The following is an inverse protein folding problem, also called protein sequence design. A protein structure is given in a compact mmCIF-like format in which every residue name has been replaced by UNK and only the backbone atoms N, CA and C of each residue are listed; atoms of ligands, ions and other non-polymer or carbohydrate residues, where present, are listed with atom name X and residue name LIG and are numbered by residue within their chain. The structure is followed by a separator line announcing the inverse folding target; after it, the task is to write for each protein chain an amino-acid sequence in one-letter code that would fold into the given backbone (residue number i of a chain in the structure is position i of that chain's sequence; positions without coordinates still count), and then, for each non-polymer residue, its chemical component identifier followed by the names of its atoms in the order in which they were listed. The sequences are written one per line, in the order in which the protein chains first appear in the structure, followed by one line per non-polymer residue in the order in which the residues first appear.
data_IF_686828502676
#
_entry.id   IF_686828502676
#
_cell.length_a   1.000
_cell.length_b   1.000
_cell.length_c   1.000
_cell.angle_alpha   90.00
_cell.angle_beta   90.00
_cell.angle_gamma   90.00
#
_symmetry.space_group_name_H-M   'P 1'
#
loop_
_entity.id
_entity.type
_entity.pdbx_description
1 polymer ?
#
# COMPACT_ATOMS: atom_id res chain seq x y z
N UNK A 1 19.95 -41.39 -33.87
CA UNK A 1 19.76 -39.73 -33.51
C UNK A 1 18.23 -39.94 -33.08
N UNK A 2 18.11 -38.69 -32.09
CA UNK A 2 16.83 -38.72 -31.63
C UNK A 2 15.74 -37.68 -31.97
N UNK A 3 14.98 -37.66 -32.79
CA UNK A 3 13.94 -36.97 -33.47
C UNK A 3 13.87 -35.71 -32.85
N UNK A 4 13.60 -34.84 -33.33
CA UNK A 4 12.90 -33.26 -32.61
C UNK A 4 11.67 -33.78 -31.92
N UNK A 5 10.95 -34.09 -32.35
CA UNK A 5 9.79 -34.80 -31.69
C UNK A 5 10.16 -35.65 -30.50
N UNK A 6 10.98 -36.18 -30.74
CA UNK A 6 11.27 -37.29 -29.52
C UNK A 6 11.77 -36.39 -27.89
N UNK A 7 12.79 -35.27 -28.94
CA UNK A 7 13.51 -34.36 -27.72
C UNK A 7 12.36 -33.13 -27.50
N UNK A 8 11.61 -33.00 -27.94
CA UNK A 8 10.28 -32.18 -27.77
C UNK A 8 9.41 -32.53 -26.29
N UNK A 9 9.57 -34.00 -26.93
CA UNK A 9 8.48 -35.01 -25.64
C UNK A 9 9.42 -34.99 -24.70
N UNK A 10 10.41 -35.53 -24.28
CA UNK A 10 11.56 -35.13 -23.21
C UNK A 10 11.66 -34.28 -22.54
N UNK A 11 11.56 -33.14 -23.17
CA UNK A 11 11.37 -31.40 -22.68
C UNK A 11 10.19 -31.49 -21.91
N UNK A 12 8.80 -31.73 -22.25
CA UNK A 12 8.01 -31.34 -22.16
C UNK A 12 7.28 -32.14 -20.89
N UNK A 13 8.12 -33.53 -20.93
CA UNK A 13 8.09 -34.63 -19.27
C UNK A 13 8.61 -33.86 -18.46
N UNK A 14 9.69 -32.86 -18.45
CA UNK A 14 10.46 -32.47 -17.55
C UNK A 14 9.98 -31.36 -16.69
N UNK A 15 9.03 -30.45 -18.01
CA UNK A 15 8.04 -29.31 -17.37
C UNK A 15 6.93 -29.97 -16.41
N UNK A 16 6.41 -31.10 -16.86
CA UNK A 16 5.67 -31.68 -16.41
C UNK A 16 6.01 -32.06 -14.56
N UNK A 17 7.18 -32.26 -14.80
CA UNK A 17 8.03 -32.99 -13.45
C UNK A 17 7.93 -31.69 -12.83
N UNK A 18 8.64 -30.89 -12.84
CA UNK A 18 8.61 -29.42 -11.96
C UNK A 18 7.23 -28.57 -11.98
N UNK A 19 6.32 -29.06 -13.10
CA UNK A 19 4.90 -28.06 -12.68
C UNK A 19 4.05 -29.22 -11.68
N UNK A 20 4.46 -31.12 -11.51
CA UNK A 20 4.34 -31.37 -10.13
C UNK A 20 4.45 -30.97 -8.98
N UNK A 21 5.81 -30.53 -9.04
CA UNK A 21 6.86 -30.12 -7.88
C UNK A 21 6.23 -28.92 -7.43
N UNK A 22 6.10 -27.92 -8.51
CA UNK A 22 5.41 -26.35 -7.96
C UNK A 22 3.90 -26.34 -7.20
N UNK A 23 2.92 -27.55 -7.57
CA UNK A 23 1.82 -27.59 -7.19
C UNK A 23 2.01 -28.22 -5.78
N UNK A 24 3.08 -29.14 -5.40
CA UNK A 24 3.17 -29.57 -4.29
C UNK A 24 3.51 -28.33 -3.45
N UNK A 25 4.90 -27.46 -3.81
CA UNK A 25 5.03 -26.30 -2.67
C UNK A 25 4.04 -25.65 -2.46
N UNK A 26 3.29 -24.86 -3.57
CA UNK A 26 1.96 -24.43 -3.26
C UNK A 26 0.96 -24.56 -2.11
N UNK A 27 0.48 -26.44 -2.18
CA UNK A 27 -0.05 -26.90 -1.26
C UNK A 27 0.33 -27.12 0.04
N UNK A 28 2.23 -27.52 0.10
CA UNK A 28 2.62 -27.15 1.20
C UNK A 28 2.43 -25.29 1.71
N UNK A 29 3.20 -24.65 1.05
CA UNK A 29 2.82 -23.37 1.65
C UNK A 29 1.28 -22.62 2.07
N UNK A 30 0.02 -23.30 1.58
CA UNK A 30 -1.06 -23.21 1.97
C UNK A 30 -1.06 -23.86 3.74
N UNK A 31 -0.61 -25.07 3.49
CA UNK A 31 -0.84 -25.39 5.12
C UNK A 31 -0.11 -24.63 6.44
N UNK A 32 0.85 -24.38 5.69
CA UNK A 32 1.76 -23.45 6.30
C UNK A 32 1.05 -22.33 7.14
N UNK A 33 0.68 -21.58 6.00
CA UNK A 33 -0.32 -20.13 6.22
C UNK A 33 -1.63 -20.83 7.09
N UNK A 34 -2.13 -22.00 7.01
CA UNK A 34 -3.42 -21.93 7.70
C UNK A 34 -3.24 -22.33 8.69
N UNK A 35 -1.83 -23.29 9.37
CA UNK A 35 -0.98 -23.20 10.52
C UNK A 35 -0.64 -21.78 11.35
N UNK A 36 -0.88 -20.53 10.61
CA UNK A 36 -0.50 -19.28 10.93
C UNK A 36 -1.70 -18.87 10.80
N UNK A 37 -2.45 -18.94 10.47
CA UNK A 37 -3.97 -17.99 10.90
C UNK A 37 -4.10 -18.63 12.36
N UNK A 38 -4.20 -20.10 12.80
CA UNK A 38 -4.48 -20.09 13.98
C UNK A 38 -3.66 -19.87 14.96
N UNK A 39 -2.51 -19.76 15.03
CA UNK A 39 -1.98 -18.42 15.69
C UNK A 39 -2.09 -17.47 15.97
N UNK A 40 -3.01 -16.51 14.87
CA UNK A 40 -3.19 -15.22 14.85
C UNK A 40 -5.06 -15.10 15.25
N UNK A 41 -5.39 -16.16 16.19
CA UNK A 41 -7.02 -16.15 16.07
C UNK A 41 -7.26 -14.56 17.16
N UNK A 42 -8.06 -14.01 16.90
CA UNK A 42 -8.89 -13.09 17.59
C UNK A 42 -7.74 -11.68 16.86
N UNK A 43 -7.24 -11.35 15.93
CA UNK A 43 -6.74 -10.06 15.35
C UNK A 43 -8.18 -9.85 14.43
N UNK A 44 -8.36 -8.77 14.82
CA UNK A 44 -9.85 -8.08 13.28
C UNK A 44 -9.29 -7.87 11.77
N UNK A 45 -7.83 -7.38 11.56
CA UNK A 45 -7.85 -7.38 10.76
C UNK A 45 -6.55 -8.25 10.12
N UNK A 46 -6.31 -8.82 8.72
CA UNK A 46 -5.90 -10.10 8.81
C UNK A 46 -4.42 -9.58 8.04
N UNK A 47 -4.67 -8.69 6.92
CA UNK A 47 -3.77 -8.28 5.94
C UNK A 47 -2.36 -7.91 7.01
N UNK A 48 -1.48 -7.76 6.17
CA UNK A 48 0.11 -7.40 6.32
C UNK A 48 0.77 -6.82 5.27
N UNK A 49 0.46 -5.51 5.13
CA UNK A 49 0.82 -5.14 3.90
C UNK A 49 2.41 -4.81 4.52
N UNK A 50 3.33 -4.67 5.11
CA UNK A 50 4.52 -4.45 5.19
C UNK A 50 5.10 -5.98 5.31
N UNK A 51 4.60 -6.69 5.65
CA UNK A 51 5.21 -8.13 5.46
C UNK A 51 5.22 -8.76 3.91
N UNK A 52 4.21 -8.53 2.85
CA UNK A 52 3.92 -8.58 1.35
C UNK A 52 4.91 -7.64 1.20
N UNK A 53 5.08 -6.21 1.16
CA UNK A 53 6.42 -5.41 0.54
C UNK A 53 7.59 -6.24 0.50
N UNK A 54 7.88 -6.77 2.19
CA UNK A 54 8.84 -7.23 2.01
C UNK A 54 9.37 -8.73 1.91
N UNK A 55 8.24 -8.96 1.25
CA UNK A 55 8.40 -10.47 0.24
C UNK A 55 8.55 -10.04 -1.02
N UNK A 56 8.35 -8.89 -1.52
CA UNK A 56 8.58 -8.75 -3.01
C UNK A 56 9.73 -7.64 -2.94
N UNK A 57 10.32 -7.17 -2.30
CA UNK A 57 12.08 -6.69 -2.49
C UNK A 57 12.34 -7.86 -2.06
N UNK A 58 12.65 -8.50 -1.15
CA UNK A 58 13.38 -9.98 -0.91
C UNK A 58 13.14 -10.78 -2.51
N UNK A 59 12.26 -11.11 -3.13
CA UNK A 59 12.11 -11.70 -4.17
C UNK A 59 12.93 -10.79 -5.64
N UNK A 60 12.83 -9.45 -5.79
CA UNK A 60 13.49 -8.87 -6.41
C UNK A 60 15.14 -8.62 -6.93
N UNK A 61 15.56 -8.96 -5.12
CA UNK A 61 16.55 -9.13 -4.80
C UNK A 61 17.26 -10.32 -4.65
N UNK A 62 16.88 -11.45 -4.53
CA UNK A 62 17.37 -12.33 -4.81
C UNK A 62 16.96 -13.25 -6.02
N UNK A 63 16.30 -12.58 -7.21
CA UNK A 63 15.76 -13.40 -8.08
C UNK A 63 17.19 -13.44 -9.04
N UNK A 64 17.50 -13.99 -9.45
CA UNK A 64 18.43 -14.86 -10.45
C UNK A 64 17.57 -15.72 -12.17
N UNK A 65 18.46 -15.01 -12.95
CA UNK A 65 18.33 -15.59 -14.33
C UNK A 65 17.34 -14.95 -15.19
N UNK A 66 16.61 -15.37 -16.72
CA UNK A 66 15.56 -14.94 -17.13
C UNK A 66 14.29 -14.81 -17.16
N UNK A 67 13.75 -15.24 -16.28
CA UNK A 67 12.30 -14.97 -15.94
C UNK A 67 11.99 -13.69 -15.47
N UNK A 68 10.89 -12.48 -16.13
CA UNK A 68 11.10 -11.33 -15.88
C UNK A 68 10.12 -11.20 -14.35
N UNK A 69 11.03 -10.43 -13.64
CA UNK A 69 10.84 -10.18 -12.11
C UNK A 69 9.39 -9.55 -12.14
N UNK A 70 8.81 -8.39 -12.86
CA UNK A 70 7.02 -8.43 -13.02
C UNK A 70 6.48 -9.42 -12.56
N UNK A 71 6.41 -10.69 -13.86
CA UNK A 71 5.72 -11.65 -13.86
C UNK A 71 6.22 -12.29 -12.36
N UNK A 72 7.35 -12.71 -11.93
CA UNK A 72 7.45 -13.27 -11.03
C UNK A 72 6.65 -12.66 -9.74
N UNK A 73 6.98 -10.96 -9.59
CA UNK A 73 5.65 -11.06 -8.48
C UNK A 73 4.89 -10.77 -8.65
N UNK A 74 4.08 -10.53 -9.61
CA UNK A 74 2.79 -11.32 -9.92
C UNK A 74 1.96 -12.73 -9.50
N UNK A 75 3.22 -13.80 -9.79
CA UNK A 75 2.75 -14.60 -9.56
C UNK A 75 2.69 -14.38 -8.06
N UNK A 76 3.44 -14.48 -7.34
CA UNK A 76 3.83 -14.07 -5.37
C UNK A 76 2.13 -13.38 -5.18
N UNK A 77 2.09 -11.90 -5.53
CA UNK A 77 0.50 -11.15 -5.42
C UNK A 77 -0.63 -12.18 -5.54
N UNK A 78 -0.69 -12.74 -6.68
CA UNK A 78 -1.86 -13.93 -6.39
C UNK A 78 -1.82 -14.91 -5.21
N UNK A 79 -0.45 -15.61 -5.15
CA UNK A 79 -0.59 -16.64 -3.80
C UNK A 79 -0.92 -15.93 -2.37
N UNK A 80 0.15 -14.84 -2.21
CA UNK A 80 -0.45 -14.03 -1.77
C UNK A 80 -2.22 -13.50 -1.57
N UNK A 81 -3.04 -13.09 -2.17
CA UNK A 81 -4.29 -13.16 -2.31
C UNK A 81 -5.40 -14.01 -2.08
N UNK A 82 -4.92 -15.16 -2.53
CA UNK A 82 -5.34 -16.45 -2.50
C UNK A 82 -5.35 -17.02 -1.37
N UNK A 83 -4.51 -16.94 -0.44
CA UNK A 83 -4.49 -17.34 1.02
C UNK A 83 -4.74 -15.78 2.09
N UNK A 84 -5.11 -14.93 1.41
CA UNK A 84 -6.31 -14.00 2.55
C UNK A 84 -7.74 -14.34 2.52
N UNK A 85 -7.94 -15.05 1.76
CA UNK A 85 -9.83 -15.56 1.71
C UNK A 85 -9.79 -16.64 2.83
N UNK A 86 -8.70 -17.06 3.40
CA UNK A 86 -8.61 -18.37 4.34
C UNK A 86 -8.76 -17.54 5.26
N UNK A 87 -7.97 -16.02 5.91
CA UNK A 87 -7.97 -15.97 6.94
C UNK A 87 -9.43 -15.13 7.87
N UNK A 88 -10.43 -14.49 6.92
CA UNK A 88 -11.65 -14.09 6.67
C UNK A 88 -12.57 -13.67 5.66
N UNK A 89 -13.65 -12.94 5.45
CA UNK A 89 -14.05 -12.32 4.64
C UNK A 89 -13.54 -10.74 4.30
N UNK A 90 -12.72 -11.08 2.98
CA UNK A 90 -11.80 -9.62 2.82
C UNK A 90 -12.44 -8.85 1.49
N UNK A 91 -12.64 -7.76 1.20
CA UNK A 91 -13.42 -6.90 0.23
C UNK A 91 -12.93 -5.77 0.05
N UNK A 92 -13.31 -5.01 -0.72
CA UNK A 92 -12.43 -4.21 -1.16
C UNK A 92 -13.97 -2.81 -1.43
N UNK A 93 -13.73 -1.40 -1.09
CA UNK A 93 -14.33 -0.30 -1.15
C UNK A 93 -13.43 0.72 -2.26
N UNK A 94 -13.79 0.83 -4.08
CA UNK A 94 -13.15 1.19 -4.60
C UNK A 94 -13.88 2.74 -4.74
N UNK A 95 -13.00 4.14 -4.82
CA UNK A 95 -13.20 5.26 -5.59
C UNK A 95 -13.74 5.39 -6.82
N UNK A 96 -15.01 4.90 -7.11
CA UNK A 96 -15.23 5.05 -8.91
C UNK A 96 -16.00 6.04 -9.41
N UNK A 97 -15.23 7.31 -9.77
CA UNK A 97 -16.01 8.20 -10.46
C UNK A 97 -16.23 7.90 -11.98
N UNK A 98 -17.31 8.33 -12.69
CA UNK A 98 -17.94 7.94 -13.64
C UNK A 98 -17.17 7.87 -15.11
N UNK A 99 -15.94 8.48 -15.06
CA UNK A 99 -14.88 9.18 -15.86
C UNK A 99 -13.84 8.63 -16.11
N UNK A 100 -13.02 7.82 -14.57
CA UNK A 100 -12.00 7.57 -14.30
C UNK A 100 -12.07 5.96 -13.92
N UNK A 101 -12.07 4.81 -14.67
CA UNK A 101 -12.29 3.51 -13.91
C UNK A 101 -11.06 2.97 -13.91
N UNK A 102 -9.83 3.39 -14.05
CA UNK A 102 -8.79 2.66 -13.82
C UNK A 102 -8.20 2.50 -12.58
N UNK A 103 -9.28 3.18 -11.04
CA UNK A 103 -9.07 3.08 -9.74
C UNK A 103 -9.78 1.02 -9.20
N UNK A 104 -10.35 1.01 -10.48
CA UNK A 104 -10.96 -0.52 -10.20
C UNK A 104 -10.36 -1.32 -10.84
N UNK A 105 -8.96 -1.17 -11.95
CA UNK A 105 -8.26 -2.12 -11.94
C UNK A 105 -6.75 -2.39 -11.30
N UNK A 106 -6.16 -0.62 -10.77
CA UNK A 106 -5.00 -0.93 -9.55
C UNK A 106 -6.21 -1.39 -8.31
N UNK A 107 -7.26 -1.15 -8.23
CA UNK A 107 -7.74 -2.73 -6.83
C UNK A 107 -7.54 -3.68 -7.11
N UNK A 108 -8.18 -4.48 -8.71
CA UNK A 108 -7.93 -5.67 -8.66
C UNK A 108 -6.62 -6.19 -8.88
N UNK A 109 -5.45 -5.09 -9.27
CA UNK A 109 -4.07 -5.83 -9.87
C UNK A 109 -3.64 -6.17 -8.07
N UNK A 110 -4.22 -5.22 -7.22
CA UNK A 110 -3.60 -5.98 -6.03
C UNK A 110 -4.37 -6.65 -4.91
N UNK A 111 -5.64 -6.82 -5.36
CA UNK A 111 -6.42 -7.76 -4.24
C UNK A 111 -6.80 -8.79 -5.45
N UNK A 112 -6.65 -8.96 -6.38
CA UNK A 112 -6.60 -10.17 -7.28
C UNK A 112 -8.00 -10.16 -7.91
N UNK A 113 -8.36 -11.01 -8.62
CA UNK A 113 -9.59 -11.12 -9.48
C UNK A 113 -10.93 -11.45 -8.52
N UNK A 114 -10.76 -12.51 -7.62
CA UNK A 114 -11.97 -13.42 -6.90
C UNK A 114 -11.85 -12.36 -5.77
N UNK A 115 -11.63 -11.38 -5.24
CA UNK A 115 -11.74 -10.31 -4.20
C UNK A 115 -13.32 -9.46 -4.85
N UNK A 116 -14.23 -9.91 -3.77
CA UNK A 116 -15.71 -9.07 -3.89
C UNK A 116 -14.77 -6.92 -3.76
N UNK A 117 -15.20 -6.77 -4.79
CA UNK A 117 -14.94 -4.89 -4.60
C UNK A 117 -16.77 -4.66 -5.18
N UNK A 118 -16.64 -3.26 -4.32
CA UNK A 118 -17.58 -2.30 -4.35
C UNK A 118 -16.96 -0.83 -4.52
N UNK A 119 -18.08 -0.06 -5.62
CA UNK A 119 -17.93 0.67 -6.58
C UNK A 119 -18.74 2.31 -5.12
N UNK A 120 -18.12 3.07 -5.31
CA UNK A 120 -18.43 4.07 -4.54
C UNK A 120 -18.13 5.66 -5.42
N UNK A 121 -18.73 6.38 -5.21
CA UNK A 121 -19.07 7.45 -6.15
C UNK A 121 -18.39 8.89 -5.52
N UNK A 122 -18.37 9.02 -4.30
CA UNK A 122 -17.20 9.44 -3.24
C UNK A 122 -16.35 8.89 -2.59
N UNK A 123 -15.32 9.73 -2.51
CA UNK A 123 -14.50 9.16 -1.71
C UNK A 123 -14.25 9.16 0.11
N UNK A 124 -15.69 9.71 0.02
CA UNK A 124 -15.91 10.30 1.59
C UNK A 124 -16.63 8.86 2.27
N UNK A 125 -16.96 8.31 1.35
CA UNK A 125 -18.52 6.99 1.28
C UNK A 125 -17.57 5.74 1.09
N UNK A 126 -15.88 5.57 0.53
CA UNK A 126 -15.51 4.79 0.78
C UNK A 126 -14.33 4.64 2.14
N UNK A 127 -14.20 5.98 2.93
CA UNK A 127 -13.65 6.28 4.13
C UNK A 127 -15.04 5.65 4.90
N UNK A 128 -16.51 5.89 4.87
CA UNK A 128 -17.17 5.57 5.39
C UNK A 128 -17.22 4.21 5.50
N UNK A 129 -17.42 3.28 4.40
CA UNK A 129 -17.45 1.85 4.48
C UNK A 129 -16.22 1.33 4.65
N UNK A 130 -14.90 1.76 4.77
CA UNK A 130 -14.02 1.08 5.97
C UNK A 130 -14.13 1.24 7.44
N UNK A 131 -14.41 2.43 7.99
CA UNK A 131 -14.73 2.65 9.05
C UNK A 131 -15.99 1.53 9.76
N UNK A 132 -17.02 1.78 9.07
CA UNK A 132 -18.30 1.11 9.62
C UNK A 132 -17.70 -0.23 9.21
N UNK A 133 -16.63 -1.00 8.89
CA UNK A 133 -16.33 -2.65 8.94
C UNK A 133 -17.52 -2.80 7.57
N UNK A 134 -17.68 -2.23 6.61
CA UNK A 134 -18.52 -2.71 5.43
C UNK A 134 -17.40 -3.45 4.44
N UNK A 135 -16.19 -2.68 4.34
CA UNK A 135 -15.16 -2.54 3.46
C UNK A 135 -13.71 -3.16 4.57
N UNK A 136 -13.28 -3.78 3.56
CA UNK A 136 -11.98 -4.19 4.65
C UNK A 136 -10.80 -3.68 4.58
N UNK A 137 -10.92 -3.24 2.74
CA UNK A 137 -9.95 -2.03 2.71
C UNK A 137 -10.83 -0.80 1.58
N UNK A 138 -10.20 -0.17 1.32
CA UNK A 138 -10.55 1.64 0.39
C UNK A 138 -9.80 1.72 -0.16
N UNK A 139 -9.71 1.53 -1.74
CA UNK A 139 -8.74 2.26 -2.48
C UNK A 139 -9.73 4.12 -2.62
N UNK A 140 -8.67 4.86 -2.31
CA UNK A 140 -8.63 6.14 -2.67
C UNK A 140 -7.66 6.45 -3.81
N UNK A 141 -7.97 7.99 -4.41
CA UNK A 141 -7.11 8.40 -5.71
C UNK A 141 -5.82 9.14 -4.49
N UNK A 142 -5.15 9.22 -4.83
CA UNK A 142 -3.91 9.64 -4.25
C UNK A 142 -3.97 11.60 -3.86
N UNK A 143 -3.80 12.01 -2.95
CA UNK A 143 -4.22 13.32 -2.50
C UNK A 143 -3.09 14.42 -3.74
N UNK A 144 -4.65 14.91 -4.31
CA UNK A 144 -4.31 16.16 -5.32
C UNK A 144 -4.93 18.02 -4.88
N UNK A 145 -4.20 19.15 -5.31
CA UNK A 145 -4.85 19.95 -5.13
C UNK A 145 -6.31 20.55 -5.08
N UNK A 146 -6.76 20.06 -6.37
CA UNK A 146 -7.92 20.26 -7.04
C UNK A 146 -9.11 19.86 -6.97
N UNK A 147 -9.09 19.14 -5.08
CA UNK A 147 -10.12 18.37 -4.77
C UNK A 147 -10.72 19.33 -3.83
N UNK A 148 -12.15 20.02 -4.10
CA UNK A 148 -12.78 21.09 -3.23
C UNK A 148 -12.89 20.29 -2.05
N UNK A 149 -12.89 18.90 -1.77
CA UNK A 149 -12.79 18.40 -0.33
C UNK A 149 -11.96 17.33 -0.03
N UNK A 150 -10.63 17.71 0.13
CA UNK A 150 -9.54 16.42 0.41
C UNK A 150 -9.97 15.20 1.34
N UNK A 151 -10.16 14.22 0.88
CA UNK A 151 -10.52 12.55 1.83
C UNK A 151 -10.05 12.32 2.68
N UNK A 152 -8.47 13.18 2.89
CA UNK A 152 -7.41 13.03 3.95
C UNK A 152 -7.75 13.20 4.99
N UNK A 153 -8.43 14.13 5.05
CA UNK A 153 -9.49 14.88 6.43
C UNK A 153 -10.20 14.13 7.58
N UNK A 154 -10.71 13.43 6.64
CA UNK A 154 -11.29 11.87 7.27
C UNK A 154 -10.65 10.92 7.93
N UNK A 155 -9.36 10.83 7.60
CA UNK A 155 -8.61 10.48 8.86
C UNK A 155 -8.00 10.75 9.46
N UNK A 156 -7.95 12.88 9.62
CA UNK A 156 -7.69 12.97 11.12
C UNK A 156 -8.07 12.80 12.22
N UNK A 157 -8.15 11.27 12.92
CA UNK A 157 -8.76 11.00 14.23
C UNK A 157 -7.90 10.13 15.16
N UNK A 158 -7.71 9.85 16.33
CA UNK A 158 -7.23 9.28 17.07
C UNK A 158 -7.98 7.91 17.24
N UNK A 159 -9.12 8.23 16.70
CA UNK A 159 -10.58 6.82 17.29
C UNK A 159 -9.41 5.38 16.52
N UNK A 160 -9.81 4.31 17.05
CA UNK A 160 -8.89 3.00 17.09
C UNK A 160 -9.67 2.44 15.57
N UNK A 161 -10.55 2.90 14.88
CA UNK A 161 -11.57 2.54 13.79
C UNK A 161 -11.16 3.35 13.14
N UNK A 162 -10.33 4.20 13.15
CA UNK A 162 -10.19 5.40 12.19
C UNK A 162 -9.37 4.54 10.82
N UNK A 163 -9.41 4.26 9.73
CA UNK A 163 -8.79 4.16 8.80
C UNK A 163 -7.54 5.26 8.45
N UNK A 164 -6.40 3.91 8.45
CA UNK A 164 -5.33 4.66 8.15
C UNK A 164 -4.63 3.97 6.48
N UNK A 165 -3.77 5.14 6.12
CA UNK A 165 -3.10 4.63 4.63
C UNK A 165 -2.14 3.67 4.53
N UNK A 166 -2.22 2.06 4.01
CA UNK A 166 -1.21 1.18 4.55
C UNK A 166 -0.65 0.75 2.93
N UNK A 167 -1.09 1.28 1.95
CA UNK A 167 -0.67 1.16 0.57
C UNK A 167 -0.58 1.99 -0.20
N UNK A 168 0.21 2.21 -1.33
CA UNK A 168 0.49 2.77 -2.21
C UNK A 168 0.33 1.80 -3.57
N UNK A 169 -0.62 2.49 -4.69
CA UNK A 169 -0.51 1.23 -6.17
C UNK A 169 -0.24 2.22 -7.18
N UNK A 170 -0.27 1.79 -8.36
CA UNK A 170 0.38 0.51 -8.32
C UNK A 170 1.54 0.20 -7.46
N UNK A 171 1.64 -1.25 -6.64
CA UNK A 171 2.87 -1.58 -5.81
C UNK A 171 4.01 -2.26 -6.79
N UNK A 172 3.47 -2.76 -8.09
CA UNK A 172 4.59 -2.97 -9.07
C UNK A 172 3.78 -2.48 -10.16
N UNK A 173 4.82 -1.42 -10.76
CA UNK A 173 4.67 -1.25 -12.27
C UNK A 173 4.01 -1.69 -13.53
N UNK A 174 3.44 -1.01 -14.56
CA UNK A 174 3.49 -1.44 -15.59
C UNK A 174 2.50 -2.11 -16.03
N UNK A 175 1.18 -2.80 -15.65
CA UNK A 175 0.38 -3.17 -15.88
C UNK A 175 -0.50 -2.06 -16.97
N UNK A 176 -1.79 -2.98 -17.83
CA UNK A 176 -2.38 -2.56 -18.90
C UNK A 176 -3.51 -1.91 -18.64
N UNK A 177 -3.85 -0.68 -17.47
CA UNK A 177 -4.54 -0.08 -16.80
C UNK A 177 -5.07 0.94 -17.96
N UNK A 178 -6.93 1.10 -17.75
CA UNK A 178 -7.26 1.74 -18.77
C UNK A 178 -6.72 3.05 -18.43
N UNK A 179 -6.55 3.88 -17.34
CA UNK A 179 -5.45 5.08 -17.44
C UNK A 179 -4.03 4.74 -17.13
N UNK A 180 -3.53 5.59 -17.29
CA UNK A 180 -2.01 5.48 -17.44
C UNK A 180 -1.93 6.72 -16.41
N UNK A 181 -0.72 6.27 -15.63
CA UNK A 181 -0.18 7.12 -14.55
C UNK A 181 -0.99 7.35 -13.21
N UNK A 182 -2.29 6.72 -12.94
CA UNK A 182 -2.80 6.53 -11.79
C UNK A 182 -1.88 6.09 -10.24
N UNK A 183 -2.54 6.95 -9.97
CA UNK A 183 -1.66 6.78 -8.33
C UNK A 183 -3.23 6.31 -7.25
N UNK A 184 -2.89 5.79 -6.47
CA UNK A 184 -4.26 5.58 -5.44
C UNK A 184 -3.14 4.96 -3.61
N UNK A 185 -3.81 5.51 -2.82
CA UNK A 185 -3.65 4.90 -1.60
C UNK A 185 -4.56 4.42 -1.28
N UNK A 186 -4.67 2.91 -0.49
CA UNK A 186 -5.46 1.84 0.60
C UNK A 186 -5.36 2.51 1.65
N UNK A 187 -6.64 2.52 2.15
CA UNK A 187 -6.36 2.33 3.82
C UNK A 187 -7.04 1.47 4.34
N UNK A 188 -6.91 1.17 5.50
CA UNK A 188 -7.15 0.12 6.31
C UNK A 188 -7.20 0.81 8.14
N UNK A 189 -8.08 0.18 8.93
CA UNK A 189 -7.85 0.87 10.36
C UNK A 189 -6.91 0.10 10.90
N UNK A 190 -5.21 0.34 10.58
CA UNK A 190 -4.50 -0.93 10.87
C UNK A 190 -2.86 0.04 10.55
N UNK A 191 -2.25 -0.14 11.86
CA UNK A 191 -1.13 0.92 11.94
C UNK A 191 0.15 0.65 10.82
N UNK A 192 0.66 1.33 10.48
CA UNK A 192 1.70 1.63 9.80
C UNK A 192 3.13 0.56 10.67
N UNK A 193 3.31 -0.41 9.37
CA UNK A 193 4.61 -1.34 10.23
C UNK A 193 5.85 -0.88 9.57
N UNK A 194 7.43 -0.76 9.35
CA UNK A 194 8.09 -0.49 8.81
C UNK A 194 8.39 -1.83 7.62
N UNK A 195 8.99 -1.22 7.07
CA UNK A 195 9.79 -2.02 5.79
C UNK A 195 11.31 -2.13 5.40
N UNK A 196 11.45 -1.27 5.84
CA UNK A 196 12.87 -0.58 5.26
C UNK A 196 12.96 0.35 4.20
N UNK A 197 11.89 0.41 3.31
CA UNK A 197 11.66 1.37 2.31
C UNK A 197 10.76 2.12 2.27
N UNK A 198 10.06 2.76 3.58
CA UNK A 198 8.81 3.70 3.71
C UNK A 198 8.36 4.84 3.67
N UNK A 199 7.65 4.95 3.25
CA UNK A 199 6.63 6.50 3.08
C UNK A 199 5.70 6.69 4.37
N UNK A 200 5.81 7.76 5.29
CA UNK A 200 4.75 8.09 5.98
C UNK A 200 4.21 9.43 6.26
N UNK A 201 2.58 9.36 6.12
CA UNK A 201 2.22 10.72 6.13
C UNK A 201 1.28 10.93 7.27
N UNK A 202 1.65 12.88 7.25
CA UNK A 202 0.93 13.00 8.73
C UNK A 202 -0.20 14.19 8.20
N UNK A 203 -0.65 14.01 9.21
CA UNK A 203 -1.78 15.78 9.49
C UNK A 203 -1.15 16.40 10.46
N UNK A 204 -0.89 17.84 10.29
CA UNK A 204 -0.73 18.64 11.54
C UNK A 204 -1.90 19.76 11.00
N UNK A 205 -1.84 20.21 12.61
CA UNK A 205 -3.31 20.92 13.01
C UNK A 205 -2.33 22.16 13.02
N UNK A 206 -2.73 23.44 12.87
CA UNK A 206 -2.37 24.62 13.56
C UNK A 206 -3.86 25.57 13.93
N UNK A 207 -3.50 26.86 14.38
CA UNK A 207 -4.54 27.44 14.55
C UNK A 207 -4.59 28.48 13.92
N UNK A 208 -3.51 28.94 13.01
CA UNK A 208 -3.50 29.63 12.70
C UNK A 208 -2.33 29.54 10.88
N UNK A 209 -2.22 30.07 10.19
CA UNK A 209 -1.15 29.54 8.78
C UNK A 209 -0.26 29.85 9.23
N UNK A 210 0.69 28.62 9.57
CA UNK A 210 2.06 28.47 9.46
C UNK A 210 2.40 28.50 8.38
N UNK A 211 2.45 28.28 7.58
CA UNK A 211 2.85 27.80 6.12
C UNK A 211 3.76 26.59 5.82
N UNK A 212 4.44 25.79 4.94
CA UNK A 212 5.08 24.77 4.39
C UNK A 212 6.53 25.09 5.11
N UNK A 213 6.97 26.45 4.40
CA UNK A 213 8.41 26.14 4.95
C UNK A 213 8.65 25.94 6.49
N UNK A 214 7.54 26.33 7.36
CA UNK A 214 7.73 26.06 8.92
C UNK A 214 8.16 24.45 9.05
N UNK A 215 7.16 23.91 8.41
CA UNK A 215 7.25 22.25 8.80
C UNK A 215 8.09 21.71 8.26
N UNK A 216 8.67 22.53 7.07
CA UNK A 216 9.90 21.09 6.12
C UNK A 216 11.34 21.89 7.39
N UNK A 217 10.88 22.67 7.86
CA UNK A 217 12.25 23.11 8.51
C UNK A 217 12.44 22.24 10.05
N UNK A 218 11.19 22.02 10.78
CA UNK A 218 10.97 21.47 11.64
C UNK A 218 11.13 20.10 11.16
N UNK A 219 10.18 19.40 10.26
CA UNK A 219 11.41 17.97 9.97
C UNK A 219 12.76 17.82 9.44
N UNK A 220 12.90 18.67 8.97
CA UNK A 220 14.40 18.54 8.49
C UNK A 220 15.30 18.39 10.16
N UNK A 221 14.75 18.99 11.13
CA UNK A 221 15.42 19.49 12.42
C UNK A 221 15.26 17.80 13.02
N UNK A 222 13.97 17.41 12.91
CA UNK A 222 13.68 15.76 13.78
C UNK A 222 14.70 14.65 12.33
N UNK A 223 14.87 14.92 11.25
CA UNK A 223 15.69 14.05 10.57
C UNK A 223 15.01 13.66 9.39
N UNK A 224 13.70 14.15 9.02
CA UNK A 224 12.91 14.00 7.75
C UNK A 224 13.07 14.68 6.96
N UNK A 225 12.79 14.39 5.50
CA UNK A 225 12.46 14.85 4.15
C UNK A 225 11.13 15.28 3.75
N UNK A 226 10.71 15.97 3.34
CA UNK A 226 9.28 15.91 3.08
C UNK A 226 9.32 15.53 1.33
N UNK A 227 8.25 15.03 1.14
CA UNK A 227 7.87 14.39 -0.27
C UNK A 227 6.97 14.62 -1.19
N UNK A 228 6.20 15.14 -0.31
CA UNK A 228 4.70 15.81 -1.12
C UNK A 228 4.07 16.53 0.48
N UNK A 229 3.40 17.78 0.09
CA UNK A 229 2.55 18.14 1.36
C UNK A 229 1.28 18.89 0.48
N UNK A 230 0.10 19.03 1.24
CA UNK A 230 -0.95 19.77 0.88
C UNK A 230 -1.66 20.62 2.28
N UNK A 231 -2.30 21.46 1.78
CA UNK A 231 -2.81 22.50 2.85
C UNK A 231 -4.21 21.88 2.39
N UNK A 232 -5.38 22.21 3.66
CA UNK A 232 -6.18 22.14 3.89
C UNK A 232 -6.94 23.22 4.77
N UNK A 233 -8.04 24.53 4.52
CA UNK A 233 -8.47 25.46 5.75
C UNK A 233 -10.36 25.18 5.41
N UNK A 234 -11.12 25.27 6.50
CA UNK A 234 -12.83 25.24 6.36
C UNK A 234 -12.97 26.75 6.49
N UNK A 235 -13.10 26.79 5.20
CA UNK A 235 -13.45 28.75 5.39
C UNK A 235 -14.82 28.89 5.52
N UNK A 236 -15.24 27.63 6.40
CA UNK A 236 -16.85 27.86 7.16
C UNK A 236 -16.83 27.68 8.61
N UNK A 237 -15.49 27.30 8.97
CA UNK A 237 -15.17 27.15 10.67
C UNK A 237 -13.79 27.64 10.78
N UNK A 238 -13.59 28.84 11.18
CA UNK A 238 -12.20 29.61 11.58
C UNK A 238 -12.41 28.83 13.47
N UNK A 239 -11.39 27.80 13.89
CA UNK A 239 -9.82 28.39 13.23
C UNK A 239 -9.25 26.95 12.97
N UNK A 240 -8.66 27.09 11.82
CA UNK A 240 -8.11 25.37 11.67
C UNK A 240 -7.78 24.82 10.36
N UNK A 241 -6.13 25.18 10.12
CA UNK A 241 -5.38 24.52 9.03
C UNK A 241 -5.36 23.41 9.58
N UNK A 242 -5.24 22.62 8.17
CA UNK A 242 -4.61 21.25 8.39
C UNK A 242 -3.88 21.19 7.29
N UNK A 243 -2.35 20.44 7.62
CA UNK A 243 -1.48 20.48 6.70
C UNK A 243 -1.19 18.60 6.19
N UNK A 244 -1.55 18.24 5.22
CA UNK A 244 -0.98 16.81 5.05
C UNK A 244 0.63 16.94 4.11
N UNK A 245 1.44 15.98 5.09
CA UNK A 245 2.53 16.14 4.45
C UNK A 245 3.07 13.91 4.50
N UNK A 246 3.51 14.25 3.72
CA UNK A 246 4.18 12.82 3.12
C UNK A 246 6.50 13.13 3.45
N UNK A 247 6.52 11.76 4.09
CA UNK A 247 7.60 11.95 4.61
C UNK A 247 8.93 10.80 3.97
N UNK A 248 10.16 11.14 3.80
CA UNK A 248 10.87 10.30 2.99
C UNK A 248 11.03 9.28 4.89
N UNK A 249 10.56 7.45 5.00
CA UNK A 249 11.31 6.83 6.33
C UNK A 249 9.71 6.58 6.70
N UNK A 250 9.83 5.87 7.71
CA UNK A 250 8.92 5.56 8.66
C UNK A 250 9.09 6.31 10.05
N UNK A 251 8.21 6.82 10.30
CA UNK A 251 7.20 7.56 11.41
C UNK A 251 7.18 6.49 12.87
N UNK A 252 7.69 5.74 13.74
CA UNK A 252 7.13 5.85 14.73
C UNK A 252 6.53 6.44 15.76
N UNK A 253 5.25 6.12 16.00
CA UNK A 253 4.26 7.22 17.52
C UNK A 253 4.82 7.34 18.02
N UNK A 254 5.63 6.80 18.91
CA UNK A 254 6.75 6.90 19.66
C UNK A 254 7.93 7.38 19.61
N UNK A 255 8.32 7.43 18.67
CA UNK A 255 9.86 7.59 18.35
C UNK A 255 10.26 9.03 18.63
N UNK A 256 11.86 9.13 18.95
CA UNK A 256 12.40 10.47 19.02
C UNK A 256 12.55 11.17 18.02
N UNK A 257 12.28 10.96 17.04
CA UNK A 257 12.03 11.79 15.72
C UNK A 257 11.02 12.29 15.74
N UNK A 258 9.68 11.83 16.41
CA UNK A 258 8.17 12.16 16.59
C UNK A 258 8.53 13.51 17.98
N UNK A 259 9.37 13.30 18.71
CA UNK A 259 9.14 14.15 19.40
C UNK A 259 10.02 15.53 19.27
N UNK A 260 10.85 15.14 18.88
CA UNK A 260 11.76 16.35 18.00
C UNK A 260 11.33 16.91 17.00
N UNK A 261 10.36 16.21 16.06
CA UNK A 261 9.20 17.22 15.07
C UNK A 261 8.12 17.73 16.02
N UNK A 262 7.60 17.49 16.96
CA UNK A 262 6.89 18.26 18.05
C UNK A 262 7.03 19.24 18.50
N UNK A 263 8.86 18.88 19.30
CA UNK A 263 9.26 20.12 19.43
C UNK A 263 9.96 21.16 18.91
N UNK A 264 10.67 20.84 17.78
CA UNK A 264 10.32 21.95 16.88
C UNK A 264 9.22 22.27 16.26
N UNK A 265 8.09 22.20 16.10
CA UNK A 265 6.79 22.95 15.78
C UNK A 265 6.31 23.67 16.97
N UNK A 266 6.73 22.83 18.46
CA UNK A 266 6.39 24.18 19.18
C UNK A 266 4.63 24.28 19.30
N UNK A 267 4.58 25.55 19.83
CA UNK A 267 3.12 26.32 20.27
C UNK A 267 2.72 26.58 19.22
N UNK A 268 3.36 26.79 17.67
CA UNK A 268 2.74 26.78 16.22
C UNK A 268 1.50 25.46 16.02
N UNK A 269 1.37 24.72 16.24
CA UNK A 269 0.55 23.35 16.13
C UNK A 269 -0.20 23.14 17.08
N UNK A 270 -1.39 22.96 17.33
CA UNK A 270 -2.29 22.10 18.26
C UNK A 270 -2.17 20.74 18.23
N UNK A 271 -2.32 19.99 17.10
CA UNK A 271 -1.62 18.61 16.83
C UNK A 271 -1.16 17.75 15.85
N UNK A 272 -0.23 16.77 16.10
CA UNK A 272 -0.07 16.21 15.01
C UNK A 272 -0.55 14.73 15.20
N UNK A 273 -0.46 14.06 13.74
CA UNK A 273 -1.50 12.81 13.55
C UNK A 273 -1.06 12.21 12.59
N UNK A 274 -0.59 10.80 12.60
CA UNK A 274 0.08 10.19 11.75
C UNK A 274 -1.22 9.06 11.29
N UNK A 275 -1.40 9.38 9.70
CA UNK A 275 -2.27 9.02 8.86
C UNK A 275 -1.65 7.84 8.59
N UNK A 276 -0.77 6.99 8.85
CA UNK A 276 -0.36 5.77 8.48
C UNK A 276 0.54 5.85 7.36
N UNK A 277 1.06 5.30 6.88
CA UNK A 277 2.20 4.83 5.27
C UNK A 277 2.39 3.77 4.84
N UNK A 278 3.20 3.72 3.86
CA UNK A 278 3.28 2.68 2.89
C UNK A 278 4.48 2.40 2.35
N UNK A 279 5.03 0.62 2.40
CA UNK A 279 6.34 0.69 2.03
C UNK A 279 6.45 1.15 0.21
N UNK A 280 7.37 2.00 -0.30
CA UNK A 280 7.37 2.27 -1.60
C UNK A 280 7.15 1.17 -2.74
N UNK A 281 6.24 1.79 -3.31
CA UNK A 281 6.46 0.54 -4.40
C UNK A 281 7.57 0.31 -5.41
N UNK A 282 7.57 -0.50 -6.33
CA UNK A 282 8.92 -1.57 -7.00
C UNK A 282 9.56 -0.62 -7.92
N UNK A 283 10.38 0.02 -8.17
CA UNK A 283 10.64 0.73 -8.91
C UNK A 283 11.13 0.49 -10.03
N UNK A 284 11.00 0.55 -11.63
CA UNK A 284 11.73 -0.01 -12.65
C UNK A 284 13.22 -0.53 -12.34
N UNK A 285 13.94 -0.04 -11.65
CA UNK A 285 15.40 -0.38 -11.32
C UNK A 285 14.98 -2.03 -10.41
N UNK A 286 14.20 -1.80 -9.62
CA UNK A 286 14.07 -3.14 -8.71
C UNK A 286 13.40 -4.25 -10.06
N UNK A 287 13.00 -3.89 -10.23
CA UNK A 287 12.29 -4.77 -11.97
C UNK A 287 12.75 -4.89 -13.25
N UNK A 288 14.07 -4.54 -13.27
CA UNK A 288 15.20 -4.75 -14.44
C UNK A 288 15.78 -5.85 -14.37
N UNK A 289 16.07 -6.96 -16.00
CA UNK A 289 16.34 -7.88 -15.31
C UNK A 289 17.76 -7.80 -15.00
N UNK A 290 18.22 -9.00 -14.30
CA UNK A 290 19.52 -9.28 -13.65
C UNK A 290 20.58 -8.95 -14.95
N UNK A 291 21.44 -8.26 -14.58
CA UNK A 291 22.68 -7.93 -15.38
C UNK A 291 23.31 -9.42 -15.97
N UNK A 292 23.21 -9.44 -17.42
CA UNK A 292 24.17 -10.64 -17.39
C UNK A 292 25.38 -11.08 -16.65
N UNK A 293 26.13 -11.73 -15.67
CA UNK A 293 27.24 -11.54 -15.35
C UNK A 293 28.23 -11.55 -16.17
N UNK A 294 28.89 -10.53 -16.19
CA UNK A 294 30.49 -10.24 -16.89
C UNK A 294 31.09 -11.02 -16.38
#
# INVERSE_FOLDING_TARGET
MTTKEEKLLELRHEIDAVDRGLHDLIQRRTRIVEGVRDVKEGDDVKIRPAREARILYRLCEEHQGHFPKRELCRIWREMIVATLSFEGPFSVAVFHPDDTPGYWDLARDQYGTFTPMQRHGSARAVVEAVREHQATVGVLPFPSRDRDEPWWRFLVSDAPETPRVIVRLPFIPGSNTHDRDLDALVICPLPQEETGRDRSMLAVEAEEDIGYPAIENALSQAGFAAAFHQLWHDPSRPPGWTYLVEVFGFIGSESRQMSRLKDALGGRVSRIIQLGGYGTPLSERDLAPASPEE
#
